data_IF_604659886759
#
_entry.id   IF_604659886759
#
_cell.length_a   1.000
_cell.length_b   1.000
_cell.length_c   1.000
_cell.angle_alpha   90.00
_cell.angle_beta   90.00
_cell.angle_gamma   90.00
#
_symmetry.space_group_name_H-M   'P 1'
#
loop_
_entity.id
_entity.type
_entity.pdbx_description
1 polymer ?
#
# COMPACT_ATOMS: atom_id res chain seq x y z
N UNK A 1 31.28 -12.82 -3.90
CA UNK A 1 29.81 -12.78 -3.91
C UNK A 1 28.98 -12.95 -4.82
N UNK A 2 29.22 -12.56 -6.12
CA UNK A 2 29.28 -13.05 -7.64
C UNK A 2 28.50 -14.06 -7.75
N UNK A 3 30.00 -15.12 -7.26
CA UNK A 3 29.95 -16.61 -7.79
C UNK A 3 28.43 -17.23 -6.70
N UNK A 4 28.89 -16.57 -5.26
CA UNK A 4 27.41 -17.55 -4.49
C UNK A 4 26.46 -17.02 -5.31
N UNK A 5 25.84 -15.64 -5.41
CA UNK A 5 25.00 -15.99 -5.79
C UNK A 5 24.11 -16.29 -7.41
N UNK A 6 25.32 -16.39 -8.17
CA UNK A 6 25.08 -17.18 -9.26
C UNK A 6 24.78 -18.37 -9.40
N UNK A 7 25.44 -19.19 -8.19
CA UNK A 7 24.91 -20.83 -7.71
C UNK A 7 24.01 -20.75 -7.11
N UNK A 8 23.60 -19.76 -6.17
CA UNK A 8 22.15 -20.23 -5.49
C UNK A 8 21.02 -19.85 -6.49
N UNK A 9 21.06 -18.91 -7.43
CA UNK A 9 20.27 -18.22 -8.65
C UNK A 9 19.79 -19.93 -9.18
N UNK A 10 20.78 -20.73 -9.61
CA UNK A 10 21.15 -22.07 -10.46
C UNK A 10 20.26 -22.97 -9.38
N UNK A 11 20.85 -23.32 -8.48
CA UNK A 11 20.26 -24.15 -7.28
C UNK A 11 18.71 -24.03 -7.18
N UNK A 12 18.17 -22.34 -6.66
CA UNK A 12 17.11 -22.08 -6.73
C UNK A 12 16.07 -22.51 -7.76
N UNK A 13 16.41 -22.40 -9.25
CA UNK A 13 15.92 -22.58 -9.90
C UNK A 13 15.73 -24.68 -10.36
N UNK A 14 16.89 -25.06 -10.20
CA UNK A 14 17.47 -26.12 -10.34
C UNK A 14 15.84 -27.20 -8.68
N UNK A 15 15.62 -26.70 -7.50
CA UNK A 15 14.81 -26.73 -6.88
C UNK A 15 13.41 -26.60 -7.13
N UNK A 16 13.25 -25.83 -8.08
CA UNK A 16 11.52 -25.35 -8.19
C UNK A 16 11.89 -26.41 -9.24
N UNK A 17 12.36 -26.31 -10.43
CA UNK A 17 11.93 -27.44 -11.08
C UNK A 17 11.81 -29.54 -10.54
N UNK A 18 12.46 -29.58 -9.82
CA UNK A 18 11.86 -30.61 -8.67
C UNK A 18 11.37 -30.83 -8.05
N UNK A 19 10.78 -29.68 -7.58
CA UNK A 19 9.41 -29.35 -7.11
C UNK A 19 9.08 -29.93 -7.75
N UNK A 20 8.39 -29.41 -8.93
CA UNK A 20 7.14 -29.70 -9.98
C UNK A 20 6.86 -31.12 -10.34
N UNK A 21 8.19 -31.58 -10.90
CA UNK A 21 8.71 -32.97 -10.97
C UNK A 21 8.06 -33.85 -9.58
N UNK A 22 8.89 -33.85 -8.25
CA UNK A 22 8.53 -34.50 -7.57
C UNK A 22 7.21 -34.06 -6.85
N UNK A 23 6.23 -33.09 -6.95
CA UNK A 23 5.70 -32.46 -6.54
C UNK A 23 5.44 -32.51 -4.83
N UNK A 24 6.68 -32.32 -4.55
CA UNK A 24 6.82 -31.20 -3.37
C UNK A 24 6.88 -30.16 -3.29
N UNK A 25 5.87 -29.88 -2.35
CA UNK A 25 5.54 -28.05 -2.23
C UNK A 25 6.06 -26.92 -1.15
N UNK A 26 7.11 -27.85 -0.63
CA UNK A 26 8.04 -27.53 0.47
C UNK A 26 9.41 -27.22 0.20
N UNK A 27 10.13 -27.39 -1.02
CA UNK A 27 11.02 -27.34 -1.36
C UNK A 27 11.16 -25.97 -1.79
N UNK A 28 10.20 -25.39 -2.48
CA UNK A 28 10.56 -23.30 -2.73
C UNK A 28 10.36 -22.74 -1.44
N UNK A 29 10.06 -23.29 -0.24
CA UNK A 29 9.37 -22.48 1.48
C UNK A 29 11.30 -22.43 1.58
N UNK A 30 11.63 -24.02 1.47
CA UNK A 30 12.86 -24.35 1.91
C UNK A 30 14.08 -23.30 1.54
N UNK A 31 14.04 -22.79 0.12
CA UNK A 31 14.66 -22.99 -0.90
C UNK A 31 15.07 -20.84 -0.49
N UNK A 32 13.85 -20.87 -0.61
CA UNK A 32 13.54 -18.83 0.02
C UNK A 32 13.86 -18.75 0.82
N UNK A 33 13.40 -19.12 1.72
CA UNK A 33 14.21 -19.52 3.82
C UNK A 33 15.71 -19.57 3.13
N UNK A 34 16.37 -20.61 3.21
CA UNK A 34 18.00 -20.42 3.11
C UNK A 34 18.30 -19.38 2.44
N UNK A 35 17.37 -18.74 0.86
CA UNK A 35 18.67 -17.88 0.06
C UNK A 35 18.39 -15.89 0.76
N UNK A 36 17.02 -16.26 1.47
CA UNK A 36 16.94 -14.59 1.70
C UNK A 36 17.80 -14.86 3.43
N UNK A 37 18.17 -15.82 4.32
CA UNK A 37 18.87 -15.76 5.42
C UNK A 37 20.12 -15.53 4.67
N UNK A 38 20.38 -16.31 3.98
CA UNK A 38 22.64 -16.23 3.21
C UNK A 38 22.33 -14.91 3.10
N UNK A 39 21.45 -14.05 2.00
CA UNK A 39 21.49 -12.44 1.72
C UNK A 39 21.48 -11.94 2.67
N UNK A 40 20.76 -11.92 3.58
CA UNK A 40 20.46 -11.40 5.32
C UNK A 40 21.58 -11.27 5.82
N UNK A 41 22.20 -12.55 6.01
CA UNK A 41 23.93 -12.55 6.96
C UNK A 41 24.76 -12.11 6.05
N UNK A 42 24.81 -12.03 4.45
CA UNK A 42 26.14 -11.02 3.46
C UNK A 42 26.03 -9.37 4.10
N UNK A 43 24.63 -9.51 3.93
CA UNK A 43 23.98 -7.62 4.35
C UNK A 43 24.45 -7.17 5.41
N UNK A 44 24.49 -7.92 6.62
CA UNK A 44 25.08 -7.69 7.89
C UNK A 44 26.33 -7.89 7.91
N UNK A 45 27.52 -8.29 7.26
CA UNK A 45 29.03 -8.13 7.08
C UNK A 45 29.07 -6.98 6.75
N UNK A 46 28.54 -5.93 6.04
CA UNK A 46 29.10 -4.62 6.14
C UNK A 46 29.87 -4.45 4.61
N UNK A 47 29.59 -5.36 3.85
CA UNK A 47 30.06 -5.18 2.35
C UNK A 47 29.22 -4.44 2.12
N UNK A 48 28.28 -4.26 2.16
CA UNK A 48 27.00 -3.16 1.22
C UNK A 48 27.53 -1.36 2.03
N UNK A 49 28.46 -1.10 2.91
CA UNK A 49 29.14 -0.12 3.39
C UNK A 49 29.61 0.84 2.30
N UNK A 50 29.45 1.43 1.35
CA UNK A 50 30.05 2.68 0.46
C UNK A 50 30.55 2.43 -0.85
N UNK A 51 29.49 1.30 -1.44
CA UNK A 51 30.45 1.12 -3.18
C UNK A 51 28.58 1.11 -4.18
N UNK A 52 28.74 1.43 -4.56
CA UNK A 52 27.55 2.28 -5.46
C UNK A 52 27.36 0.36 -6.62
N UNK A 53 28.45 0.20 -7.07
CA UNK A 53 28.56 -0.75 -7.82
C UNK A 53 27.87 -2.46 -7.26
N UNK A 54 28.22 -2.77 -6.06
CA UNK A 54 28.10 -3.83 -4.95
C UNK A 54 26.29 -3.61 -4.82
N UNK A 55 25.94 -2.19 -5.17
CA UNK A 55 24.32 -2.34 -4.42
C UNK A 55 23.53 -2.39 -5.68
N UNK A 56 24.07 -2.49 -6.96
CA UNK A 56 23.51 -2.37 -7.95
C UNK A 56 23.62 -4.21 -8.15
N UNK A 57 24.76 -4.73 -8.61
CA UNK A 57 24.77 -6.31 -8.53
C UNK A 57 23.77 -7.18 -7.36
N UNK A 58 23.69 -6.49 -5.94
CA UNK A 58 22.75 -6.86 -4.95
C UNK A 58 21.47 -6.64 -5.81
N UNK A 59 20.90 -5.53 -6.30
CA UNK A 59 19.62 -5.09 -6.44
C UNK A 59 19.21 -6.27 -7.57
N UNK A 60 20.38 -6.60 -8.74
CA UNK A 60 19.96 -7.56 -10.12
C UNK A 60 19.83 -8.61 -9.43
N UNK A 61 20.65 -9.81 -8.16
CA UNK A 61 20.32 -10.75 -7.42
C UNK A 61 18.79 -10.73 -6.73
N UNK A 62 18.58 -9.84 -5.91
CA UNK A 62 17.39 -9.62 -5.86
C UNK A 62 15.88 -9.70 -6.32
N UNK A 63 16.15 -8.59 -7.99
CA UNK A 63 15.55 -8.60 -8.44
C UNK A 63 15.15 -10.49 -9.33
N UNK A 64 16.45 -11.15 -9.71
CA UNK A 64 16.30 -12.40 -9.73
C UNK A 64 15.42 -13.48 -8.98
N UNK A 65 15.99 -13.27 -7.84
CA UNK A 65 15.48 -14.18 -6.86
C UNK A 65 13.90 -13.96 -6.61
N UNK A 66 13.29 -12.72 -6.68
CA UNK A 66 12.11 -11.87 -6.75
C UNK A 66 10.99 -12.93 -7.76
N UNK A 67 11.82 -13.10 -9.14
CA UNK A 67 11.12 -13.75 -9.76
C UNK A 67 11.19 -15.11 -9.90
N UNK A 68 12.14 -15.78 -9.81
CA UNK A 68 12.56 -17.14 -9.16
C UNK A 68 11.40 -17.41 -8.20
N UNK A 69 11.23 -17.19 -7.07
CA UNK A 69 10.17 -17.25 -6.05
C UNK A 69 8.62 -16.28 -6.44
N UNK A 70 8.25 -16.03 -7.16
CA UNK A 70 7.14 -15.90 -8.19
C UNK A 70 6.35 -17.27 -8.63
N UNK A 71 7.63 -18.04 -9.62
CA UNK A 71 7.46 -18.82 -10.09
C UNK A 71 6.63 -20.21 -9.83
N UNK A 72 6.56 -20.77 -8.36
CA UNK A 72 5.83 -21.18 -7.23
C UNK A 72 4.03 -21.09 -7.96
N UNK A 73 3.51 -19.93 -8.33
CA UNK A 73 2.57 -19.70 -8.95
C UNK A 73 1.70 -20.49 -9.95
N UNK A 74 3.15 -21.15 -10.92
CA UNK A 74 2.62 -22.00 -11.70
C UNK A 74 2.77 -23.66 -11.55
N UNK A 75 2.91 -23.69 -9.97
CA UNK A 75 2.78 -25.08 -9.55
C UNK A 75 1.24 -24.75 -8.97
N UNK A 76 0.94 -23.76 -8.29
CA UNK A 76 -0.48 -23.69 -7.58
C UNK A 76 -1.36 -24.20 -9.11
N UNK A 77 -0.64 -23.61 -10.24
CA UNK A 77 -1.67 -23.79 -11.13
C UNK A 77 -2.13 -25.38 -11.95
N UNK A 78 -1.04 -25.89 -11.70
CA UNK A 78 -0.64 -27.30 -12.12
C UNK A 78 -1.21 -28.49 -11.42
N UNK A 79 -0.47 -27.97 -9.99
CA UNK A 79 -1.26 -29.28 -9.32
C UNK A 79 -1.69 -28.95 -8.16
N UNK A 80 -2.89 -29.94 -8.11
CA UNK A 80 -4.56 -29.81 -7.30
C UNK A 80 -3.69 -29.70 -5.98
N UNK A 81 -2.73 -31.23 -5.29
CA UNK A 81 -2.73 -30.90 -4.24
C UNK A 81 -2.04 -30.20 -3.44
N UNK A 82 -1.35 -29.03 -4.33
CA UNK A 82 -0.17 -27.67 -3.97
C UNK A 82 -1.17 -26.65 -3.63
N UNK A 83 -2.83 -26.54 -4.16
CA UNK A 83 -3.71 -25.61 -3.80
C UNK A 83 -3.60 -25.41 -2.32
N UNK A 84 -3.30 -26.51 -1.92
CA UNK A 84 -3.67 -26.24 0.15
C UNK A 84 -2.39 -25.80 0.36
N UNK A 85 -1.62 -25.82 -0.37
CA UNK A 85 -0.49 -25.65 0.74
C UNK A 85 -0.22 -23.99 1.00
N UNK A 86 -0.29 -24.00 2.37
CA UNK A 86 -0.62 -22.14 3.25
C UNK A 86 0.85 -22.08 2.75
N UNK A 87 2.07 -22.56 2.97
CA UNK A 87 3.58 -22.07 2.65
C UNK A 87 3.81 -21.85 1.60
N UNK A 88 3.58 -21.83 0.34
CA UNK A 88 4.00 -21.41 -1.16
C UNK A 88 3.11 -20.27 -1.13
N UNK A 89 1.73 -19.68 -0.69
CA UNK A 89 1.26 -18.36 -0.65
C UNK A 89 1.74 -17.50 0.44
N UNK A 90 2.27 -17.93 1.57
CA UNK A 90 3.14 -17.69 2.35
C UNK A 90 4.45 -16.91 1.44
N UNK A 91 5.52 -17.47 0.53
CA UNK A 91 6.21 -17.66 0.08
C UNK A 91 6.01 -16.46 -0.78
N UNK A 92 5.07 -16.42 -1.74
CA UNK A 92 4.63 -15.72 -2.85
C UNK A 92 4.22 -14.29 -1.92
N UNK A 93 3.72 -14.04 -1.11
CA UNK A 93 3.56 -12.89 -0.05
C UNK A 93 4.64 -12.19 0.40
N UNK A 94 5.40 -12.74 1.10
CA UNK A 94 6.73 -12.03 1.83
C UNK A 94 7.98 -12.42 1.01
N UNK A 95 8.14 -13.00 -0.13
CA UNK A 95 9.01 -12.53 -1.38
C UNK A 95 8.30 -11.05 -2.02
N UNK A 96 7.39 -10.55 -1.79
CA UNK A 96 6.89 -8.73 -2.36
C UNK A 96 7.64 -8.12 -1.30
N UNK A 97 7.17 -8.62 -0.29
CA UNK A 97 7.86 -7.14 0.49
C UNK A 97 9.29 -7.44 1.03
N UNK A 98 10.04 -8.58 1.35
CA UNK A 98 11.28 -8.57 1.21
C UNK A 98 12.28 -8.06 0.28
N UNK A 99 11.23 -7.89 -1.35
CA UNK A 99 12.09 -7.55 -2.54
C UNK A 99 11.93 -6.07 -2.30
N UNK A 100 10.46 -5.52 -1.97
CA UNK A 100 10.60 -3.87 -1.97
C UNK A 100 11.35 -3.46 -0.64
N UNK A 101 11.71 -4.42 0.29
CA UNK A 101 12.67 -3.83 1.62
C UNK A 101 14.02 -3.72 1.10
N UNK A 102 14.49 -4.62 0.45
CA UNK A 102 16.09 -5.13 -0.45
C UNK A 102 16.05 -3.71 -1.19
N UNK A 103 14.91 -3.61 -2.14
CA UNK A 103 14.89 -2.50 -2.92
C UNK A 103 15.10 -1.18 -2.69
N UNK A 104 14.93 -0.92 -1.59
CA UNK A 104 14.56 0.59 -1.09
C UNK A 104 16.00 0.66 -0.59
N UNK A 105 16.76 -0.44 0.09
CA UNK A 105 18.07 -0.21 0.91
C UNK A 105 18.75 -0.25 -0.38
N UNK A 106 18.80 -0.44 -1.33
CA UNK A 106 19.78 -0.33 -2.47
C UNK A 106 19.80 0.57 -3.47
N UNK A 107 18.75 0.88 -3.33
CA UNK A 107 18.11 1.79 -4.42
C UNK A 107 18.64 2.96 -3.97
N UNK A 108 18.66 3.41 -2.33
CA UNK A 108 19.06 4.59 -1.86
C UNK A 108 20.62 4.72 -1.86
N UNK A 109 21.35 3.53 -1.44
CA UNK A 109 22.37 3.97 -1.40
C UNK A 109 23.50 4.01 -2.94
N UNK A 110 22.15 3.83 -4.19
CA UNK A 110 22.56 3.91 -5.60
C UNK A 110 22.59 5.48 -5.96
N UNK A 111 21.84 6.00 -5.01
CA UNK A 111 22.32 7.59 -5.03
C UNK A 111 21.46 8.47 -5.96
N UNK A 112 20.53 7.65 -6.32
CA UNK A 112 19.83 7.90 -7.84
C UNK A 112 18.60 9.08 -7.37
N UNK A 113 18.69 10.40 -8.66
CA UNK A 113 18.14 11.92 -8.56
C UNK A 113 16.52 11.76 -8.34
N UNK A 114 16.23 10.70 -8.04
CA UNK A 114 14.68 10.91 -8.12
C UNK A 114 13.60 9.82 -7.13
N UNK A 115 12.97 9.83 -6.60
CA UNK A 115 12.16 8.75 -5.52
C UNK A 115 12.05 7.35 -5.64
N UNK A 116 12.85 6.97 -6.17
CA UNK A 116 12.81 5.33 -7.20
C UNK A 116 12.60 4.22 -6.18
N UNK A 117 12.08 4.58 -4.91
CA UNK A 117 11.81 3.63 -3.84
C UNK A 117 10.18 3.29 -4.45
N UNK A 118 9.56 4.64 -4.66
CA UNK A 118 7.91 4.33 -4.79
C UNK A 118 7.60 3.94 -6.05
N UNK A 119 8.37 4.12 -7.18
CA UNK A 119 8.19 3.64 -8.66
C UNK A 119 8.77 1.94 -8.42
N UNK A 120 9.41 1.60 -7.30
CA UNK A 120 9.71 0.01 -7.38
C UNK A 120 8.74 -0.71 -7.02
N UNK A 121 8.02 0.28 -5.43
CA UNK A 121 6.27 -0.31 -4.73
C UNK A 121 5.63 -0.43 -6.21
N UNK A 122 5.55 0.74 -6.72
CA UNK A 122 4.57 0.60 -7.88
C UNK A 122 4.50 -0.48 -9.25
N UNK A 123 6.07 -1.05 -9.37
CA UNK A 123 6.38 -1.91 -10.42
C UNK A 123 5.63 -3.42 -9.49
N UNK A 124 5.68 -3.32 -8.67
CA UNK A 124 5.37 -4.47 -7.52
C UNK A 124 4.11 -5.17 -7.73
N UNK A 125 3.02 -3.55 -7.35
CA UNK A 125 1.95 -3.74 -7.57
C UNK A 125 1.64 -4.32 -9.22
N UNK A 126 1.41 -3.19 -10.17
CA UNK A 126 1.48 -3.54 -11.59
C UNK A 126 1.89 -5.44 -11.65
N UNK A 127 3.36 -5.63 -11.16
CA UNK A 127 3.56 -7.18 -11.37
C UNK A 127 2.76 -8.25 -10.50
N UNK A 128 2.18 -7.64 -9.28
CA UNK A 128 1.11 -8.47 -9.30
C UNK A 128 -0.32 -8.68 -9.59
N UNK A 129 -0.60 -7.00 -10.15
CA UNK A 129 -1.88 -7.00 -10.81
C UNK A 129 -1.97 -7.77 -12.01
N UNK A 130 -0.99 -8.04 -13.12
CA UNK A 130 -0.76 -8.87 -14.21
C UNK A 130 -0.77 -9.95 -13.93
N UNK A 131 -0.42 -10.29 -12.85
CA UNK A 131 -0.90 -11.93 -12.03
C UNK A 131 -2.21 -12.28 -11.90
N UNK A 132 -2.78 -11.15 -11.44
CA UNK A 132 -4.08 -11.38 -11.02
C UNK A 132 -5.09 -11.43 -12.10
N UNK A 133 -5.10 -10.47 -13.54
CA UNK A 133 -5.80 -10.82 -14.97
C UNK A 133 -5.59 -12.23 -15.25
N UNK A 134 -3.97 -12.54 -15.25
CA UNK A 134 -3.61 -13.88 -15.79
C UNK A 134 -4.85 -15.02 -14.93
N UNK A 135 -4.43 -14.79 -13.66
CA UNK A 135 -5.28 -15.75 -12.96
C UNK A 135 -6.33 -16.03 -12.78
N UNK A 136 -7.38 -14.62 -13.50
CA UNK A 136 -8.22 -14.62 -13.89
C UNK A 136 -9.36 -14.81 -14.86
N UNK A 137 -8.12 -14.91 -16.24
CA UNK A 137 -8.29 -15.14 -17.54
C UNK A 137 -8.15 -17.05 -17.53
N UNK A 138 -7.70 -17.83 -16.54
CA UNK A 138 -7.84 -18.56 -16.55
C UNK A 138 -9.08 -19.42 -15.96
N UNK A 139 -9.47 -20.70 -16.84
CA UNK A 139 -11.04 -21.54 -16.37
C UNK A 139 -11.18 -21.92 -15.03
N UNK A 140 -10.05 -22.06 -14.04
CA UNK A 140 -10.12 -22.74 -12.75
C UNK A 140 -10.80 -21.61 -11.25
N UNK A 141 -11.15 -21.83 -10.67
CA UNK A 141 -11.42 -21.52 -9.75
C UNK A 141 -10.47 -21.31 -8.89
N UNK A 142 -9.83 -20.01 -8.75
CA UNK A 142 -8.42 -19.46 -8.02
C UNK A 142 -9.13 -17.74 -7.21
N UNK A 143 -10.37 -17.76 -6.90
CA UNK A 143 -10.98 -16.96 -5.87
C UNK A 143 -10.35 -16.27 -4.81
N UNK A 144 -9.96 -17.18 -3.86
CA UNK A 144 -9.16 -16.87 -2.88
C UNK A 144 -7.47 -16.51 -3.05
N UNK A 145 -6.99 -16.88 -4.04
CA UNK A 145 -5.29 -16.54 -4.66
C UNK A 145 -5.57 -14.84 -5.31
N UNK A 146 -6.71 -15.14 -5.60
CA UNK A 146 -6.91 -13.71 -7.08
C UNK A 146 -7.04 -13.22 -5.97
N UNK A 147 -7.70 -13.05 -4.64
CA UNK A 147 -7.98 -12.33 -3.92
C UNK A 147 -6.93 -11.69 -2.93
N UNK A 148 -6.12 -12.52 -2.62
CA UNK A 148 -4.55 -12.76 -1.67
C UNK A 148 -3.76 -11.86 -2.46
N UNK A 149 -3.56 -11.74 -3.86
CA UNK A 149 -3.06 -11.10 -4.86
C UNK A 149 -3.50 -9.33 -5.17
N UNK A 150 -4.63 -9.28 -5.20
CA UNK A 150 -5.18 -8.04 -5.32
C UNK A 150 -5.39 -7.61 -3.85
N UNK A 151 -5.10 -7.78 -2.82
CA UNK A 151 -4.88 -7.20 -1.18
C UNK A 151 -3.39 -6.88 -1.58
N UNK A 152 -2.52 -7.79 -2.08
CA UNK A 152 -1.03 -7.26 -2.27
C UNK A 152 -1.33 -6.16 -3.56
N UNK A 153 -1.57 -5.75 -4.46
CA UNK A 153 -1.49 -4.80 -5.41
C UNK A 153 -2.02 -3.65 -4.57
N UNK A 154 -3.30 -3.65 -3.77
CA UNK A 154 -3.83 -2.93 -3.07
C UNK A 154 -2.77 -1.96 -1.97
N UNK A 155 -2.03 -3.19 -1.10
CA UNK A 155 -1.18 -2.82 -0.13
C UNK A 155 0.14 -1.70 -1.25
N UNK A 156 0.41 -2.67 -2.37
CA UNK A 156 1.39 -1.73 -2.81
C UNK A 156 1.26 -0.25 -3.27
N UNK A 157 0.19 -0.22 -4.11
CA UNK A 157 -0.17 1.24 -3.96
C UNK A 157 -0.40 1.77 -3.05
N UNK A 158 -0.81 1.19 -1.86
CA UNK A 158 -0.87 2.04 -0.64
C UNK A 158 0.35 2.72 -0.17
N UNK A 159 1.55 1.41 -0.15
CA UNK A 159 2.53 1.69 0.23
C UNK A 159 3.64 2.84 -0.48
N UNK A 160 3.33 3.17 -2.14
CA UNK A 160 3.93 3.98 -3.07
C UNK A 160 3.43 4.64 -2.59
N UNK A 161 2.01 5.57 -2.35
CA UNK A 161 1.85 6.58 -2.19
C UNK A 161 2.73 7.72 -1.29
N UNK A 162 3.16 7.48 -0.31
CA UNK A 162 3.84 7.95 0.94
C UNK A 162 5.03 8.10 1.06
N UNK A 163 5.81 7.27 0.21
CA UNK A 163 6.59 7.17 -0.88
C UNK A 163 7.20 8.14 -1.83
N UNK A 164 6.01 8.12 -2.87
CA UNK A 164 6.18 8.84 -3.62
C UNK A 164 4.97 10.85 -3.46
N UNK A 165 4.31 10.62 -3.03
CA UNK A 165 3.95 11.82 -3.04
C UNK A 165 3.70 12.30 -1.10
N UNK A 166 4.32 14.02 -1.31
CA UNK A 166 3.88 14.31 0.27
C UNK A 166 2.77 15.20 0.37
N UNK A 167 2.64 15.50 1.66
CA UNK A 167 1.53 16.12 2.06
C UNK A 167 0.02 15.94 1.92
N UNK A 168 -0.94 17.05 1.15
CA UNK A 168 -2.19 16.20 1.57
C UNK A 168 -2.71 15.56 0.90
N UNK A 169 -1.77 15.16 -0.64
CA UNK A 169 -1.96 14.02 -1.76
C UNK A 169 -2.08 12.56 -0.80
N UNK A 170 -1.74 12.21 0.26
CA UNK A 170 -1.09 10.87 1.08
C UNK A 170 -2.99 11.01 1.79
N UNK A 171 -3.46 11.74 2.39
CA UNK A 171 -4.67 11.72 3.05
C UNK A 171 -5.79 11.57 1.83
N UNK A 172 -5.62 12.07 0.96
CA UNK A 172 -6.56 12.00 -0.08
C UNK A 172 -6.54 10.46 -0.70
N UNK A 173 -5.98 9.98 -1.02
CA UNK A 173 -5.53 8.95 -1.68
C UNK A 173 -5.87 7.80 -0.64
N UNK A 174 -5.61 7.82 0.85
CA UNK A 174 -6.12 6.79 1.81
C UNK A 174 -7.22 6.99 1.88
N UNK A 175 -7.82 8.38 1.77
CA UNK A 175 -9.28 8.46 2.25
C UNK A 175 -10.49 7.59 1.06
N UNK A 176 -9.52 7.85 -0.46
CA UNK A 176 -9.96 7.15 -1.62
C UNK A 176 -10.08 5.65 -1.55
N UNK A 177 -8.72 4.69 -1.01
CA UNK A 177 -8.51 3.42 -0.83
C UNK A 177 -9.52 2.66 0.13
N UNK A 178 -9.60 3.94 1.41
CA UNK A 178 -10.59 2.88 2.61
C UNK A 178 -11.59 2.68 2.34
N UNK A 179 -12.46 3.85 1.04
CA UNK A 179 -13.70 3.25 0.62
C UNK A 179 -13.79 2.35 -0.51
N UNK A 180 -12.92 2.36 -1.40
CA UNK A 180 -12.11 0.99 -2.15
C UNK A 180 -12.61 -0.68 -1.21
N UNK A 181 -11.49 -0.19 -0.25
CA UNK A 181 -11.50 -1.40 0.47
C UNK A 181 -12.82 -2.19 1.28
N UNK A 182 -13.59 -1.04 1.71
CA UNK A 182 -14.52 -1.30 1.74
C UNK A 182 -15.87 -1.69 1.00
N UNK A 183 -15.65 -1.11 -0.18
CA UNK A 183 -16.95 -1.39 -1.34
C UNK A 183 -15.85 -3.38 -1.29
N UNK A 184 -14.94 -3.61 -1.31
CA UNK A 184 -14.27 -4.66 -1.88
C UNK A 184 -14.59 -5.75 -0.69
N UNK A 185 -14.83 -5.61 0.88
CA UNK A 185 -15.01 -6.25 1.36
C UNK A 185 -16.84 -6.64 1.31
N UNK A 186 -17.42 -5.80 0.80
CA UNK A 186 -19.03 -5.75 0.60
C UNK A 186 -18.89 -6.54 -0.51
N UNK A 187 -17.68 -6.72 -1.53
CA UNK A 187 -18.18 -7.77 -2.82
C UNK A 187 -17.41 -8.98 -2.97
N UNK A 188 -16.39 -9.53 -1.94
CA UNK A 188 -16.00 -10.24 -1.87
C UNK A 188 -16.28 -11.23 -0.42
N UNK A 189 -16.62 -10.35 0.75
CA UNK A 189 -16.99 -11.15 2.06
C UNK A 189 -16.10 -11.43 2.74
N UNK A 190 -14.31 -10.43 2.30
CA UNK A 190 -13.37 -11.75 2.84
C UNK A 190 -12.54 -10.63 4.29
N UNK A 191 -12.55 -11.40 5.41
CA UNK A 191 -12.83 -10.34 6.34
C UNK A 191 -11.36 -9.46 6.64
N UNK A 192 -10.20 -10.36 5.06
CA UNK A 192 -8.77 -9.41 5.10
C UNK A 192 -9.17 -7.62 5.19
N UNK A 193 -10.52 -7.58 4.17
CA UNK A 193 -10.38 -6.12 3.46
C UNK A 193 -11.60 -5.74 4.48
N UNK A 194 -11.77 -6.10 5.61
CA UNK A 194 -12.46 -5.34 6.84
C UNK A 194 -11.54 -4.86 7.55
N UNK A 195 -10.36 -5.87 7.64
CA UNK A 195 -9.10 -5.28 8.83
C UNK A 195 -8.59 -4.24 8.16
N UNK A 196 -8.33 -4.06 7.06
CA UNK A 196 -7.56 -3.48 5.75
C UNK A 196 -8.47 -1.70 6.10
N UNK A 197 -9.49 -2.17 5.71
CA UNK A 197 -10.34 -0.78 5.85
C UNK A 197 -10.24 0.05 7.24
N UNK A 198 -10.03 -1.04 8.45
CA UNK A 198 -9.66 0.01 9.84
C UNK A 198 -8.59 0.42 9.77
N UNK A 199 -7.75 -0.34 9.33
CA UNK A 199 -6.33 0.21 9.68
C UNK A 199 -5.99 1.79 8.24
N UNK A 200 -6.55 1.57 6.98
CA UNK A 200 -6.81 2.86 6.55
C UNK A 200 -7.34 3.87 7.33
N UNK A 201 -8.82 3.93 7.83
CA UNK A 201 -9.32 4.38 8.23
C UNK A 201 -8.26 5.43 9.43
N UNK A 202 -7.95 4.39 10.38
CA UNK A 202 -6.75 5.17 11.39
C UNK A 202 -5.98 5.82 10.99
N UNK A 203 -5.17 5.49 9.68
CA UNK A 203 -3.97 6.16 8.92
C UNK A 203 -4.81 7.75 8.18
N UNK A 204 -5.89 7.47 7.45
CA UNK A 204 -6.84 8.89 6.92
C UNK A 204 -7.01 9.41 8.27
N UNK A 205 -6.96 9.09 9.19
CA UNK A 205 -7.49 10.34 10.30
C UNK A 205 -6.12 10.87 10.88
N UNK A 206 -5.32 10.41 11.36
CA UNK A 206 -3.95 10.73 11.62
C UNK A 206 -3.34 11.42 10.77
N UNK A 207 -3.39 11.15 9.04
CA UNK A 207 -3.08 11.73 7.92
C UNK A 207 -3.63 13.05 7.93
N UNK A 208 -4.80 13.03 7.92
CA UNK A 208 -5.74 14.29 7.98
C UNK A 208 -5.39 15.27 9.32
N UNK A 209 -5.32 14.71 10.44
CA UNK A 209 -5.23 15.53 11.44
C UNK A 209 -3.63 16.25 11.43
N UNK A 210 -2.40 16.10 10.50
CA UNK A 210 -1.52 16.11 10.42
C UNK A 210 -1.90 17.75 9.35
N UNK A 211 -2.65 16.96 8.15
CA UNK A 211 -2.62 18.21 7.41
C UNK A 211 -3.53 19.46 8.25
N UNK A 212 -4.87 19.14 9.00
CA UNK A 212 -5.06 19.84 9.67
C UNK A 212 -3.90 21.24 10.83
N UNK A 213 -3.26 20.24 11.33
CA UNK A 213 -1.94 20.96 12.35
C UNK A 213 -1.22 21.79 11.81
N UNK A 214 -0.90 20.98 10.19
CA UNK A 214 0.26 22.08 9.11
C UNK A 214 -0.57 23.44 9.06
N UNK A 215 -1.51 23.00 8.54
CA UNK A 215 -2.52 24.42 7.85
C UNK A 215 -2.51 25.40 9.05
N UNK A 216 -3.12 24.81 10.08
CA UNK A 216 -2.86 25.85 11.68
C UNK A 216 -1.86 26.72 11.90
N UNK A 217 -0.67 25.86 11.86
CA UNK A 217 0.53 25.81 12.39
C UNK A 217 1.59 27.26 11.00
N UNK A 218 1.30 26.78 9.54
CA UNK A 218 1.82 27.29 8.72
C UNK A 218 0.95 28.61 7.87
N UNK A 219 0.08 28.97 8.26
CA UNK A 219 -1.28 29.54 7.19
C UNK A 219 -0.50 31.05 6.47
N UNK A 220 -0.01 30.94 5.24
CA UNK A 220 0.15 31.63 4.87
C UNK A 220 -1.08 32.71 3.95
N UNK A 221 -1.55 33.48 4.40
CA UNK A 221 -2.41 34.20 3.89
C UNK A 221 -2.72 34.46 2.72
N UNK A 222 -1.80 33.93 1.88
CA UNK A 222 -2.08 33.74 0.59
C UNK A 222 -2.68 32.83 -0.57
N UNK A 223 -3.11 32.03 -0.21
CA UNK A 223 -3.75 30.98 -1.28
C UNK A 223 -5.48 31.50 -1.79
N UNK A 224 -5.90 31.39 -2.64
CA UNK A 224 -6.78 31.35 -3.02
C UNK A 224 -8.28 31.09 -2.44
N UNK A 225 -9.58 31.24 -2.97
CA UNK A 225 -10.51 31.11 -1.85
C UNK A 225 -10.71 29.82 -2.53
N UNK A 226 -11.83 28.82 -2.01
CA UNK A 226 -11.78 27.37 -2.42
C UNK A 226 -11.27 26.94 -3.73
N UNK A 227 -9.96 27.39 -4.06
CA UNK A 227 -9.14 26.99 -5.13
C UNK A 227 -7.53 26.43 -4.57
N UNK A 228 -7.71 26.12 -2.69
CA UNK A 228 -6.44 25.72 -2.21
C UNK A 228 -6.10 24.22 -1.55
N UNK A 229 -5.05 23.40 -1.94
CA UNK A 229 -4.91 22.25 -1.73
C UNK A 229 -5.60 21.64 -0.48
N UNK A 230 -5.82 22.12 0.65
CA UNK A 230 -6.08 21.83 2.13
C UNK A 230 -7.29 22.13 1.96
N UNK A 231 -8.32 22.77 1.05
CA UNK A 231 -10.03 23.04 1.29
C UNK A 231 -10.53 21.20 0.29
N UNK A 232 -9.43 21.28 -0.99
CA UNK A 232 -9.93 20.19 -1.71
C UNK A 232 -10.05 18.46 -1.18
N UNK A 233 -8.49 19.11 -0.05
CA UNK A 233 -8.30 17.40 0.78
C UNK A 233 -9.05 17.36 1.67
N UNK A 234 -9.56 18.32 2.74
CA UNK A 234 -10.61 18.02 3.99
C UNK A 234 -11.81 17.95 2.66
N UNK A 235 -12.38 18.55 1.54
CA UNK A 235 -13.56 18.22 1.29
C UNK A 235 -14.05 17.06 0.66
N UNK A 236 -12.77 16.69 0.05
CA UNK A 236 -12.65 14.97 -0.45
C UNK A 236 -12.76 13.74 0.56
N UNK A 237 -12.08 14.37 2.08
CA UNK A 237 -12.01 13.40 3.62
C UNK A 237 -13.53 13.56 3.33
N UNK A 238 -13.76 14.40 3.74
CA UNK A 238 -15.54 14.84 4.34
C UNK A 238 -17.11 13.72 3.38
N UNK A 239 -16.60 14.12 2.06
CA UNK A 239 -17.74 13.19 0.63
C UNK A 239 -16.43 11.58 1.19
N UNK A 240 -15.29 11.20 1.50
CA UNK A 240 -15.06 10.09 1.43
C UNK A 240 -15.91 9.06 2.54
N UNK A 241 -15.60 9.90 3.60
CA UNK A 241 -16.29 9.68 5.09
C UNK A 241 -17.84 9.15 5.05
N UNK A 242 -18.09 10.16 4.25
CA UNK A 242 -19.95 10.20 3.71
C UNK A 242 -20.50 9.39 3.08
N UNK A 243 -19.52 8.59 1.75
CA UNK A 243 -19.69 7.48 1.02
C UNK A 243 -19.61 6.37 1.31
N UNK A 244 -18.27 6.15 2.58
CA UNK A 244 -18.35 5.26 3.74
C UNK A 244 -19.47 5.06 4.41
N UNK A 245 -20.13 5.79 5.21
CA UNK A 245 -21.19 5.58 5.97
C UNK A 245 -22.90 5.03 4.97
N UNK A 246 -22.68 5.57 4.01
CA UNK A 246 -23.94 5.64 3.04
C UNK A 246 -23.60 3.92 2.48
N UNK A 247 -22.17 3.31 1.66
CA UNK A 247 -22.10 2.01 1.74
C UNK A 247 -22.13 1.00 3.11
N UNK A 248 -22.23 1.47 4.15
CA UNK A 248 -22.86 0.65 4.93
C UNK A 248 -23.63 0.58 5.87
N UNK A 249 -24.66 2.05 5.22
CA UNK A 249 -26.20 1.87 5.12
C UNK A 249 -26.40 0.95 4.48
N UNK A 250 -26.25 1.24 3.13
CA UNK A 250 -26.92 -0.04 2.10
C UNK A 250 -26.69 -1.38 1.83
N UNK A 251 -25.65 -1.98 3.06
CA UNK A 251 -25.49 -2.98 2.90
C UNK A 251 -25.56 -3.37 4.76
N UNK A 252 -26.50 -2.93 5.20
CA UNK A 252 -26.67 -2.68 6.66
C UNK A 252 -26.67 -4.50 7.17
N UNK A 253 -27.15 -5.10 6.87
CA UNK A 253 -27.13 -6.71 7.09
C UNK A 253 -25.37 -7.36 7.00
N UNK A 254 -24.91 -6.68 6.13
CA UNK A 254 -23.56 -7.54 6.27
C UNK A 254 -22.72 -6.80 7.04
N UNK A 255 -23.09 -5.62 7.84
CA UNK A 255 -22.34 -5.20 8.78
C UNK A 255 -23.32 -5.75 10.15
N UNK A 256 -24.42 -5.87 10.18
CA UNK A 256 -24.63 -6.32 11.84
C UNK A 256 -24.23 -7.51 12.19
N UNK A 257 -23.48 -8.67 11.50
CA UNK A 257 -22.29 -9.68 11.21
C UNK A 257 -21.60 -9.73 11.46
N UNK A 258 -20.88 -8.53 11.05
CA UNK A 258 -19.62 -8.13 10.86
C UNK A 258 -18.63 -8.00 11.91
N UNK A 259 -17.58 -9.20 12.14
CA UNK A 259 -16.41 -8.66 13.22
C UNK A 259 -16.33 -7.75 13.94
N UNK A 260 -15.96 -7.14 12.87
CA UNK A 260 -15.09 -5.89 13.30
C UNK A 260 -15.61 -3.83 13.09
N UNK A 261 -16.14 -4.48 11.93
CA UNK A 261 -16.67 -3.13 11.99
C UNK A 261 -18.50 -3.54 11.82
N UNK A 262 -18.65 -3.61 12.74
CA UNK A 262 -20.23 -3.20 12.89
C UNK A 262 -21.23 -2.47 12.65
N UNK A 263 -22.31 -2.46 12.11
CA UNK A 263 -22.71 -1.46 11.68
C UNK A 263 -22.98 -0.42 12.87
N UNK A 264 -23.61 -0.58 13.84
CA UNK A 264 -23.98 0.30 15.12
C UNK A 264 -22.78 0.58 16.35
N UNK A 265 -21.80 1.17 15.91
CA UNK A 265 -21.65 2.11 16.47
C UNK A 265 -20.97 2.69 14.74
N UNK A 266 -20.18 2.18 14.19
CA UNK A 266 -19.44 2.99 12.94
C UNK A 266 -19.92 3.57 11.97
N UNK A 267 -21.12 3.38 11.65
CA UNK A 267 -22.48 3.82 10.66
C UNK A 267 -22.46 5.47 11.17
N UNK A 268 -22.56 5.54 12.66
CA UNK A 268 -23.16 6.77 13.54
C UNK A 268 -21.64 7.75 13.26
N UNK A 269 -20.42 7.05 13.64
CA UNK A 269 -19.27 7.98 13.99
C UNK A 269 -18.93 7.98 12.36
N UNK A 270 -19.14 7.83 11.22
CA UNK A 270 -18.44 7.68 10.24
C UNK A 270 -19.62 9.04 9.70
N UNK A 271 -20.77 9.09 9.78
CA UNK A 271 -21.83 10.05 9.71
C UNK A 271 -21.68 11.15 10.26
N UNK A 272 -21.08 11.11 11.54
CA UNK A 272 -20.63 12.66 12.47
C UNK A 272 -19.36 13.16 12.10
N UNK A 273 -18.31 11.93 11.80
CA UNK A 273 -17.38 12.43 11.38
C UNK A 273 -17.42 13.62 10.03
N UNK A 274 -17.89 12.61 9.20
CA UNK A 274 -18.52 13.18 7.50
C UNK A 274 -18.93 14.57 8.12
N UNK A 275 -19.88 15.13 8.67
CA UNK A 275 -20.50 16.36 8.98
C UNK A 275 -19.73 17.30 9.53
N UNK A 276 -18.84 16.46 10.27
CA UNK A 276 -18.03 17.59 11.09
C UNK A 276 -16.60 18.16 10.22
N UNK A 277 -16.30 17.42 9.28
CA UNK A 277 -15.10 17.29 8.31
C UNK A 277 -15.44 18.34 7.48
N UNK A 278 -16.88 18.37 7.10
CA UNK A 278 -17.53 18.90 5.54
C UNK A 278 -17.56 20.48 6.80
N UNK A 279 -18.15 20.17 7.42
CA UNK A 279 -18.44 21.44 8.85
C UNK A 279 -17.21 22.30 9.01
N UNK A 280 -15.75 21.71 9.66
CA UNK A 280 -14.78 22.06 10.08
C UNK A 280 -14.19 22.64 8.40
N UNK A 281 -14.39 22.58 7.14
CA UNK A 281 -13.57 22.43 5.83
C UNK A 281 -14.30 24.32 5.47
N UNK A 282 -15.35 23.56 5.58
CA UNK A 282 -16.21 25.64 5.41
C UNK A 282 -15.56 26.75 6.46
N UNK A 283 -15.77 26.17 7.81
CA UNK A 283 -15.27 27.09 8.69
C UNK A 283 -14.07 27.92 8.61
N UNK A 284 -13.12 26.67 8.20
CA UNK A 284 -11.70 26.91 7.92
C UNK A 284 -10.85 27.97 7.12
N UNK A 285 -12.16 27.74 6.22
CA UNK A 285 -12.32 28.49 4.94
C UNK A 285 -12.74 29.84 5.08
N UNK A 286 -13.79 30.12 5.59
CA UNK A 286 -13.95 31.43 5.88
C UNK A 286 -13.50 31.68 6.56
N UNK A 287 -13.27 31.59 7.62
CA UNK A 287 -12.22 32.04 9.12
C UNK A 287 -10.95 32.65 8.25
N UNK A 288 -10.02 31.79 7.78
CA UNK A 288 -8.85 32.29 7.14
C UNK A 288 -8.83 33.74 6.10
N UNK A 289 -10.16 33.48 5.57
CA UNK A 289 -10.39 34.64 4.40
C UNK A 289 -10.90 35.83 5.05
N UNK A 290 -11.72 35.76 5.75
CA UNK A 290 -12.29 37.02 7.40
C UNK A 290 -10.52 37.44 8.07
N UNK A 291 -9.97 36.79 8.50
CA UNK A 291 -8.93 37.14 9.01
C UNK A 291 -7.59 37.67 8.03
N UNK A 292 -7.44 37.56 6.92
CA UNK A 292 -7.49 38.09 5.70
C UNK A 292 -7.68 39.45 5.50
N UNK A 293 -8.84 39.60 5.40
CA UNK A 293 -9.69 40.77 4.90
C UNK A 293 -9.72 41.70 5.83
N UNK A 294 -9.53 41.41 7.29
CA UNK A 294 -9.16 42.47 8.45
C UNK A 294 -7.90 43.02 8.33
N UNK A 295 -6.93 42.24 8.35
CA UNK A 295 -5.52 42.45 8.31
C UNK A 295 -4.86 43.73 7.01
N UNK A 296 -5.46 43.12 6.00
CA UNK A 296 -5.45 43.92 4.91
C UNK A 296 -5.97 45.44 5.42
N UNK A 297 -7.19 45.49 5.43
CA UNK A 297 -8.06 46.74 6.15
C UNK A 297 -7.33 47.32 7.35
N UNK A 298 -6.40 46.34 8.20
CA UNK A 298 -5.73 46.96 9.21
C UNK A 298 -4.78 47.70 8.78
N UNK A 299 -4.01 47.46 7.45
CA UNK A 299 -2.65 48.29 6.98
C UNK A 299 -3.16 49.13 5.82
N UNK A 300 -4.35 49.62 5.25
CA UNK A 300 -4.56 50.75 4.72
C UNK A 300 -5.07 51.40 5.76
N UNK A 301 -5.96 51.21 7.06
CA UNK A 301 -5.53 52.35 7.78
C UNK A 301 -4.35 52.76 8.48
N UNK A 302 -3.30 51.96 8.65
CA UNK A 302 -2.38 52.83 8.88
C UNK A 302 -1.41 53.65 8.02
N UNK A 303 -1.86 53.40 6.47
CA UNK A 303 -0.84 53.53 5.21
C UNK A 303 -1.66 54.93 4.72
N UNK A 304 -3.02 55.36 5.80
CA UNK A 304 -3.82 56.59 5.15
C UNK A 304 -3.50 57.55 6.30
#
# INVERSE_FOLDING_TARGET
YLVLFTYMSILNLGMFGLSIYMKWGELPVIAFVFTYVVMGIFLLTGFTTGSTHISVHLFIFATLFYFIFLLPILSILRIEAVKKNRGLLLVIITNNFIYLLLGILFLRNMGLPFKSEGLLSLLIAIINLVLVIWLRMSKKDYKFLIYAMLGLVLTFVSITIPIQLDGNYITLFWAAEMVLLLWLYVKSKIGVYERATQVLMGLTLVSYLMDIYNVLMTSSSSETIFLNSSFATSLFVGLATGAFALLMGRYRSLFTEARYLRYTPWNSIMLLAAAAILYYTFMAEFALHLAGATRSGMMLAFTS
#
